data_IF_873281415802
#
_entry.id   IF_873281415802
#
_cell.length_a   1.000
_cell.length_b   1.000
_cell.length_c   1.000
_cell.angle_alpha   90.00
_cell.angle_beta   90.00
_cell.angle_gamma   90.00
#
_symmetry.space_group_name_H-M   'P 1'
#
loop_
_entity.id
_entity.type
_entity.pdbx_description
1 polymer ?
#
# COMPACT_ATOMS: atom_id res chain seq x y z
N UNK A 1 3.31 12.73 5.11
CA UNK A 1 1.98 11.81 4.66
C UNK A 1 1.73 11.50 6.41
N UNK A 2 3.32 11.19 6.66
CA UNK A 2 2.70 11.10 8.61
C UNK A 2 2.38 12.38 9.65
N UNK A 3 2.48 13.54 9.39
CA UNK A 3 2.03 14.49 10.00
C UNK A 3 0.46 14.92 9.81
N UNK A 4 0.20 14.53 8.66
CA UNK A 4 -1.31 14.44 8.30
C UNK A 4 -2.26 13.30 9.34
N UNK A 5 -1.93 12.04 9.00
CA UNK A 5 -2.44 11.47 9.53
C UNK A 5 -2.40 11.02 11.08
N UNK A 6 -1.09 11.46 11.77
CA UNK A 6 -0.82 11.99 13.31
C UNK A 6 -2.07 13.30 13.76
N UNK A 7 -2.09 14.25 13.10
CA UNK A 7 -3.16 15.15 13.39
C UNK A 7 -4.71 14.68 13.02
N UNK A 8 -5.01 13.92 11.91
CA UNK A 8 -6.15 13.04 12.17
C UNK A 8 -6.60 11.99 13.09
N UNK A 9 -5.26 10.91 13.69
CA UNK A 9 -5.90 10.37 14.99
C UNK A 9 -5.63 11.21 16.10
N UNK A 10 -4.78 12.09 16.41
CA UNK A 10 -4.92 13.44 17.45
C UNK A 10 -6.17 14.05 17.78
N UNK A 11 -6.92 14.36 16.52
CA UNK A 11 -8.22 15.15 16.24
C UNK A 11 -9.20 14.09 16.53
N UNK A 12 -9.10 12.83 16.19
CA UNK A 12 -9.86 11.57 16.76
C UNK A 12 -10.18 11.22 18.24
N UNK A 13 -8.63 11.23 18.87
CA UNK A 13 -8.92 10.98 20.19
C UNK A 13 -8.98 11.94 21.18
N UNK A 14 -8.85 12.97 20.97
CA UNK A 14 -9.50 14.55 21.25
C UNK A 14 -10.83 14.97 21.25
N UNK A 15 -11.53 14.85 20.10
CA UNK A 15 -12.93 14.84 19.82
C UNK A 15 -13.84 14.76 20.84
N UNK A 16 -13.82 13.81 21.35
CA UNK A 16 -14.94 13.46 23.05
C UNK A 16 -14.40 14.73 24.04
N UNK A 17 -13.48 15.53 24.06
CA UNK A 17 -13.05 16.22 25.42
C UNK A 17 -13.90 17.53 24.92
N UNK A 18 -14.74 18.15 25.41
CA UNK A 18 -15.14 19.76 25.53
C UNK A 18 -14.38 20.66 25.00
N UNK A 19 -13.43 20.66 26.38
CA UNK A 19 -12.67 21.45 26.75
C UNK A 19 -11.40 21.94 25.30
N UNK A 20 -11.26 21.02 24.63
CA UNK A 20 -10.03 21.00 23.43
C UNK A 20 -10.59 21.08 22.45
N UNK A 21 -12.28 21.76 21.88
CA UNK A 21 -12.52 22.13 20.83
C UNK A 21 -11.46 22.83 19.90
N UNK A 22 -10.80 23.68 20.06
CA UNK A 22 -10.16 25.07 19.80
C UNK A 22 -8.79 24.21 19.60
N UNK A 23 -8.12 23.15 19.53
CA UNK A 23 -7.30 22.14 19.61
C UNK A 23 -7.62 21.54 18.08
N UNK A 24 -8.69 20.63 18.29
CA UNK A 24 -9.15 19.99 17.21
C UNK A 24 -9.68 20.91 15.75
N UNK A 25 -9.57 21.94 16.07
CA UNK A 25 -10.09 23.22 14.73
C UNK A 25 -8.29 23.03 14.08
N UNK A 26 -7.35 23.60 15.25
CA UNK A 26 -6.09 24.04 14.63
C UNK A 26 -5.73 22.92 13.87
N UNK A 27 -5.74 21.22 14.53
CA UNK A 27 -5.47 20.20 13.58
C UNK A 27 -5.68 20.27 12.38
N UNK A 28 -7.32 20.14 12.68
CA UNK A 28 -8.07 20.20 11.23
C UNK A 28 -7.64 20.91 10.18
N UNK A 29 -7.18 22.19 10.49
CA UNK A 29 -6.44 23.28 9.85
C UNK A 29 -5.25 22.67 9.46
N UNK A 30 -4.07 22.03 10.18
CA UNK A 30 -3.28 21.96 10.20
C UNK A 30 -3.06 20.72 9.31
N UNK A 31 -4.20 19.67 8.96
CA UNK A 31 -3.97 18.33 8.38
C UNK A 31 -4.36 18.95 6.73
N UNK A 32 -5.47 19.91 6.59
CA UNK A 32 -6.03 20.53 5.16
C UNK A 32 -4.74 21.25 4.56
N UNK A 33 -4.12 22.12 5.74
CA UNK A 33 -2.55 22.39 4.74
C UNK A 33 -1.51 21.47 4.67
N UNK A 34 -1.29 20.59 5.39
CA UNK A 34 -0.66 19.41 5.13
C UNK A 34 -1.02 18.86 3.73
N UNK A 35 -1.79 18.66 3.30
CA UNK A 35 -3.09 17.65 2.41
C UNK A 35 -2.22 18.56 1.26
N UNK A 36 -2.98 19.56 1.09
CA UNK A 36 -2.67 20.91 -0.01
C UNK A 36 -1.61 21.08 -0.15
N UNK A 37 -0.25 21.24 0.14
CA UNK A 37 1.40 21.29 0.42
C UNK A 37 1.94 19.60 -0.36
N UNK A 38 1.45 18.56 0.25
CA UNK A 38 1.60 16.98 -0.41
C UNK A 38 0.83 17.24 -1.52
N UNK A 39 -0.31 17.74 -2.17
CA UNK A 39 -0.39 17.50 -4.08
C UNK A 39 0.60 18.04 -4.52
N UNK A 40 0.56 19.61 -3.95
CA UNK A 40 1.69 20.27 -4.23
C UNK A 40 2.77 19.67 -4.79
N UNK A 41 3.34 19.01 -4.13
CA UNK A 41 4.94 18.00 -4.47
C UNK A 41 5.06 17.07 -5.27
N UNK A 42 3.64 16.77 -5.61
CA UNK A 42 3.18 15.67 -6.03
C UNK A 42 3.18 15.99 -7.68
N UNK A 43 2.95 17.44 -8.13
CA UNK A 43 2.83 17.83 -9.58
C UNK A 43 3.45 16.89 -10.84
N UNK A 44 5.17 17.06 -10.13
CA UNK A 44 5.95 16.35 -11.02
C UNK A 44 5.68 14.71 -11.01
N UNK A 45 4.83 14.11 -9.82
CA UNK A 45 5.13 13.00 -10.03
C UNK A 45 3.88 11.58 -11.53
N UNK A 46 3.39 12.70 -11.78
CA UNK A 46 2.59 12.20 -13.07
C UNK A 46 3.31 12.03 -14.09
N UNK A 47 4.46 12.71 -14.52
CA UNK A 47 5.31 12.74 -15.16
C UNK A 47 6.23 11.20 -15.32
N UNK A 48 6.43 10.97 -14.17
CA UNK A 48 7.64 10.02 -13.36
C UNK A 48 6.53 8.83 -13.65
N UNK A 49 5.53 8.71 -13.41
CA UNK A 49 4.67 7.50 -13.35
C UNK A 49 4.00 7.34 -15.17
N UNK A 50 3.81 8.30 -15.52
CA UNK A 50 3.93 7.82 -17.34
C UNK A 50 5.45 7.52 -17.73
N UNK A 51 6.26 7.97 -17.69
CA UNK A 51 7.78 7.34 -17.87
C UNK A 51 7.56 5.99 -17.76
N UNK A 52 7.60 5.45 -16.37
CA UNK A 52 7.61 4.48 -15.58
C UNK A 52 6.53 3.07 -16.56
N UNK A 53 5.43 4.24 -16.59
CA UNK A 53 4.46 2.98 -17.02
C UNK A 53 4.80 2.76 -19.15
N UNK A 54 5.62 3.65 -19.42
CA UNK A 54 5.84 3.32 -20.30
C UNK A 54 7.34 2.22 -20.78
N UNK A 55 8.38 2.25 -19.38
CA UNK A 55 9.52 1.64 -19.51
C UNK A 55 8.95 0.12 -19.43
N UNK A 56 7.70 -0.05 -18.66
CA UNK A 56 7.24 -1.05 -18.16
C UNK A 56 6.42 -1.78 -19.29
N UNK A 57 5.98 -1.02 -20.21
CA UNK A 57 5.25 -1.61 -21.57
C UNK A 57 6.49 -2.87 -22.34
N UNK A 58 7.67 -2.24 -21.92
CA UNK A 58 8.99 -2.86 -22.93
C UNK A 58 9.25 -4.10 -22.24
N UNK A 59 8.83 -4.39 -21.20
CA UNK A 59 9.02 -5.51 -20.32
C UNK A 59 8.74 -6.93 -21.81
N UNK A 60 9.55 -8.39 -21.14
CA UNK A 60 9.42 -9.14 -21.88
C UNK A 60 8.14 -10.14 -21.40
N UNK A 61 7.95 -10.10 -19.76
CA UNK A 61 6.92 -11.29 -19.43
C UNK A 61 5.74 -9.96 -19.41
N UNK A 62 4.47 -11.41 -19.74
CA UNK A 62 3.34 -10.47 -20.31
C UNK A 62 2.66 -10.58 -18.67
N UNK A 63 2.75 -11.21 -17.71
CA UNK A 63 2.11 -11.10 -16.65
C UNK A 63 2.09 -10.01 -15.25
N UNK A 64 3.50 -10.35 -15.33
CA UNK A 64 4.06 -8.86 -14.54
C UNK A 64 4.07 -7.51 -15.22
N UNK A 65 4.34 -7.76 -16.94
CA UNK A 65 4.25 -6.27 -17.68
C UNK A 65 2.41 -5.65 -17.17
N UNK A 66 1.75 -6.42 -17.72
CA UNK A 66 0.53 -5.52 -17.57
C UNK A 66 -0.45 -5.35 -16.26
N UNK A 67 0.34 -5.73 -15.17
CA UNK A 67 -0.19 -5.62 -13.93
C UNK A 67 0.94 -4.18 -13.01
N UNK A 68 1.85 -4.34 -14.05
CA UNK A 68 3.20 -2.96 -13.43
C UNK A 68 2.34 -1.87 -14.40
N UNK A 69 2.25 -2.33 -15.23
CA UNK A 69 1.76 -1.08 -16.53
C UNK A 69 0.51 -0.67 -15.82
N UNK A 70 -0.57 -1.16 -15.90
CA UNK A 70 -1.89 -0.83 -15.28
C UNK A 70 -2.08 0.21 -13.81
N UNK A 71 -0.56 -0.61 -12.98
CA UNK A 71 -0.78 -0.01 -11.67
C UNK A 71 -0.37 1.69 -12.31
N UNK A 72 1.31 1.73 -12.78
CA UNK A 72 1.01 2.60 -13.39
C UNK A 72 0.28 3.84 -13.63
N UNK A 73 -0.70 3.51 -14.59
CA UNK A 73 -0.88 4.40 -15.25
C UNK A 73 -2.58 4.41 -14.74
N UNK A 74 -2.79 4.14 -13.48
CA UNK A 74 -3.86 4.14 -12.20
C UNK A 74 -3.45 5.01 -11.52
N UNK A 75 -2.12 5.02 -11.20
CA UNK A 75 -1.11 5.67 -10.68
C UNK A 75 -1.26 7.14 -11.54
N UNK A 76 -0.91 7.12 -12.65
CA UNK A 76 -0.90 8.54 -13.37
C UNK A 76 -1.78 9.25 -13.08
N UNK A 77 -3.23 8.92 -13.38
CA UNK A 77 -4.69 9.08 -13.32
C UNK A 77 -5.16 9.43 -11.86
N UNK A 78 -4.02 8.96 -10.62
CA UNK A 78 -4.67 9.78 -9.55
C UNK A 78 -4.17 10.64 -9.32
N UNK A 79 -2.86 10.93 -9.77
CA UNK A 79 -1.68 11.94 -9.83
C UNK A 79 -2.16 13.27 -10.79
N UNK A 80 -3.27 13.01 -11.84
CA UNK A 80 -3.96 14.25 -13.07
C UNK A 80 -5.46 14.72 -11.09
N UNK A 81 -6.07 13.34 -10.80
CA UNK A 81 -6.66 13.79 -9.90
C UNK A 81 -6.58 15.20 -9.19
N UNK A 82 -5.06 14.55 -8.60
CA UNK A 82 -4.43 15.58 -7.44
C UNK A 82 -4.00 16.67 -7.73
N UNK A 83 -3.84 16.49 -8.81
CA UNK A 83 -3.42 18.25 -9.39
C UNK A 83 -4.83 19.08 -9.72
N UNK A 84 -5.70 18.45 -10.19
CA UNK A 84 -6.81 18.85 -10.59
C UNK A 84 -7.25 19.90 -9.41
N UNK A 85 -7.52 19.19 -8.21
CA UNK A 85 -8.12 19.24 -6.90
C UNK A 85 -7.59 20.08 -5.93
N UNK A 86 -5.67 20.37 -6.61
CA UNK A 86 -4.92 21.39 -5.84
C UNK A 86 -5.15 22.58 -6.77
N UNK A 87 -5.45 22.60 -8.37
CA UNK A 87 -5.37 23.71 -8.98
C UNK A 87 -6.70 24.28 -8.32
N UNK A 88 -7.82 23.81 -8.10
CA UNK A 88 -8.80 24.02 -7.33
C UNK A 88 -8.77 24.94 -6.06
N UNK A 89 -8.30 24.44 -5.17
CA UNK A 89 -7.21 24.94 -3.67
C UNK A 89 -6.97 25.91 -4.11
N UNK A 90 -6.36 26.56 -5.13
CA UNK A 90 -5.35 27.48 -5.15
C UNK A 90 -6.29 28.76 -5.71
N UNK A 91 -7.31 28.14 -6.02
CA UNK A 91 -8.27 29.29 -6.88
C UNK A 91 -8.10 29.49 -7.91
N UNK A 92 -7.35 28.75 -8.75
CA UNK A 92 -7.15 29.11 -10.19
C UNK A 92 -8.48 28.59 -11.51
N UNK A 93 -8.95 27.67 -10.99
CA UNK A 93 -10.37 27.57 -11.35
C UNK A 93 -11.69 26.47 -10.39
N UNK A 94 -12.41 27.43 -9.99
CA UNK A 94 -13.27 27.83 -8.94
C UNK A 94 -14.57 26.86 -9.49
N UNK A 95 -15.16 26.67 -10.55
CA UNK A 95 -16.01 25.55 -11.20
C UNK A 95 -15.85 23.95 -10.95
N UNK A 96 -14.90 23.30 -10.83
CA UNK A 96 -14.59 21.99 -11.26
C UNK A 96 -15.26 21.63 -9.41
N UNK A 97 -15.91 20.48 -9.95
CA UNK A 97 -16.64 19.75 -8.44
C UNK A 97 -15.89 19.19 -7.77
N UNK A 98 -15.98 19.55 -6.71
CA UNK A 98 -14.83 19.31 -5.69
C UNK A 98 -15.07 17.47 -5.41
N UNK A 99 -16.24 17.17 -4.91
CA UNK A 99 -16.92 15.86 -4.69
C UNK A 99 -16.67 14.30 -5.83
N UNK A 100 -17.29 14.78 -6.63
CA UNK A 100 -16.68 14.55 -8.54
C UNK A 100 -15.08 14.27 -8.31
N UNK A 101 -14.15 14.94 -8.14
CA UNK A 101 -12.79 14.84 -8.36
C UNK A 101 -12.46 13.80 -7.53
N UNK A 102 -12.86 13.99 -6.48
CA UNK A 102 -11.85 13.98 -5.43
C UNK A 102 -12.66 12.53 -5.23
N UNK A 103 -13.44 11.76 -5.74
CA UNK A 103 -14.56 10.55 -5.94
C UNK A 103 -13.92 9.76 -7.11
N UNK A 104 -13.35 10.32 -7.66
CA UNK A 104 -12.47 9.66 -9.25
C UNK A 104 -11.20 9.17 -8.45
N UNK A 105 -10.59 10.17 -7.86
CA UNK A 105 -8.95 10.31 -7.25
C UNK A 105 -9.51 9.09 -6.64
N UNK A 106 -9.78 8.48 -5.50
CA UNK A 106 -10.25 7.91 -4.60
C UNK A 106 -10.16 6.24 -5.54
N UNK A 107 -11.35 6.31 -6.50
CA UNK A 107 -11.54 5.40 -6.89
C UNK A 107 -10.50 4.63 -8.14
N UNK A 108 -9.06 5.63 -8.33
CA UNK A 108 -8.30 5.24 -9.44
C UNK A 108 -7.06 4.67 -8.78
N UNK A 109 -7.16 5.51 -7.07
CA UNK A 109 -6.30 5.20 -6.39
C UNK A 109 -6.51 3.97 -5.33
N UNK A 110 -7.63 3.17 -5.49
CA UNK A 110 -8.13 1.79 -5.13
C UNK A 110 -7.90 1.17 -6.42
N UNK A 111 -7.95 1.19 -6.93
CA UNK A 111 -7.62 0.63 -8.61
C UNK A 111 -6.00 -0.04 -8.43
N UNK A 112 -5.57 1.24 -8.20
CA UNK A 112 -4.00 0.69 -7.82
C UNK A 112 -3.54 0.16 -6.96
N UNK A 113 -4.27 0.50 -5.76
CA UNK A 113 -3.68 -0.63 -4.73
C UNK A 113 -4.37 -2.22 -4.98
N UNK A 114 -5.71 -2.38 -5.43
CA UNK A 114 -5.98 -3.79 -5.56
C UNK A 114 -4.76 -4.30 -6.47
N UNK A 115 -4.27 -3.90 -7.70
CA UNK A 115 -3.30 -4.22 -8.89
C UNK A 115 -2.12 -4.18 -8.14
N UNK A 116 -1.42 -3.44 -7.10
CA UNK A 116 -0.22 -3.78 -6.14
C UNK A 116 -0.73 -4.64 -4.75
N UNK A 117 -1.63 -5.14 -4.97
CA UNK A 117 -1.79 -6.40 -3.44
C UNK A 117 -1.87 -7.47 -4.40
N UNK A 118 -2.50 -7.66 -5.48
CA UNK A 118 -2.58 -8.70 -6.76
C UNK A 118 -1.34 -9.12 -7.08
N UNK A 119 -0.32 -8.37 -7.14
CA UNK A 119 1.63 -8.48 -7.67
C UNK A 119 2.22 -8.84 -6.36
N UNK A 120 1.95 -8.49 -5.19
CA UNK A 120 2.44 -8.75 -4.06
C UNK A 120 1.87 -10.31 -3.77
N UNK A 121 0.85 -10.58 -3.52
CA UNK A 121 0.48 -12.06 -3.57
C UNK A 121 0.80 -13.07 -4.89
N UNK A 122 0.99 -12.64 -6.58
CA UNK A 122 1.42 -13.51 -7.24
C UNK A 122 2.47 -13.86 -6.66
N UNK A 123 3.81 -12.36 -6.62
CA UNK A 123 5.13 -13.15 -6.08
C UNK A 123 5.23 -13.80 -4.78
N UNK A 124 4.63 -13.43 -4.11
CA UNK A 124 4.64 -14.52 -2.32
C UNK A 124 3.51 -15.60 -3.04
N UNK A 125 3.20 -16.64 -3.78
CA UNK A 125 2.57 -17.73 -4.21
C UNK A 125 3.49 -18.05 -4.55
N UNK A 126 4.15 -17.54 -6.01
CA UNK A 126 5.13 -17.67 -6.91
C UNK A 126 6.37 -18.47 -6.11
N UNK A 127 6.97 -17.93 -4.71
CA UNK A 127 8.13 -17.86 -3.62
C UNK A 127 7.52 -19.04 -3.09
N UNK A 128 6.17 -19.10 -2.72
CA UNK A 128 6.06 -20.17 -2.08
C UNK A 128 5.88 -21.85 -2.73
N UNK A 129 5.87 -21.95 -4.18
CA UNK A 129 5.46 -22.70 -4.90
C UNK A 129 7.12 -23.27 -4.52
N UNK A 130 8.16 -22.31 -4.90
CA UNK A 130 9.45 -22.71 -5.41
C UNK A 130 9.78 -23.15 -3.91
N UNK A 131 9.58 -22.77 -2.57
CA UNK A 131 10.24 -23.41 -1.36
C UNK A 131 9.45 -24.62 -1.05
N UNK A 132 8.48 -24.75 -1.42
CA UNK A 132 7.38 -26.47 -1.24
C UNK A 132 8.46 -27.03 -2.15
N UNK A 133 8.92 -26.58 -4.18
CA UNK A 133 9.58 -27.63 -4.65
C UNK A 133 11.03 -28.23 -3.64
N UNK A 134 11.23 -26.95 -3.41
CA UNK A 134 13.05 -27.29 -2.80
C UNK A 134 13.00 -27.88 -1.44
N UNK A 135 11.50 -27.89 -0.67
CA UNK A 135 11.34 -28.96 0.12
C UNK A 135 11.21 -30.48 -0.12
N UNK A 136 10.41 -30.41 -1.19
CA UNK A 136 10.07 -31.85 -2.07
C UNK A 136 11.66 -32.50 -2.37
N UNK A 137 12.18 -31.43 -2.79
CA UNK A 137 13.37 -32.19 -3.51
C UNK A 137 14.65 -32.69 -2.55
N UNK A 138 14.75 -31.70 -0.88
CA UNK A 138 15.48 -32.34 -0.08
C UNK A 138 14.61 -33.25 0.36
N UNK A 139 14.25 -33.48 0.43
CA UNK A 139 12.97 -34.70 1.30
C UNK A 139 13.11 -35.85 0.51
N UNK A 140 13.18 -36.05 -0.75
CA UNK A 140 13.87 -36.84 -2.06
C UNK A 140 15.21 -37.37 -1.44
N UNK A 141 16.22 -36.88 -1.43
CA UNK A 141 17.37 -37.06 -0.89
C UNK A 141 17.75 -37.36 0.37
N UNK A 142 16.87 -37.02 1.45
CA UNK A 142 16.97 -37.47 3.06
C UNK A 142 15.98 -38.56 3.07
N UNK A 143 14.96 -39.30 2.19
CA UNK A 143 14.21 -40.24 2.07
C UNK A 143 15.29 -41.61 1.75
N UNK A 144 16.11 -41.37 1.00
CA UNK A 144 17.33 -42.29 0.89
C UNK A 144 17.79 -42.70 2.10
N UNK A 145 17.79 -42.23 3.11
CA UNK A 145 18.97 -42.39 4.19
C UNK A 145 18.11 -43.03 5.29
N UNK A 146 16.60 -42.06 5.44
CA UNK A 146 16.11 -42.32 6.98
C UNK A 146 14.46 -43.29 6.62
N UNK A 147 14.39 -44.14 6.25
CA UNK A 147 13.42 -44.80 6.14
C UNK A 147 12.55 -45.67 7.16
N UNK A 148 13.10 -45.62 8.39
CA UNK A 148 13.37 -46.27 9.76
C UNK A 148 12.61 -45.56 10.56
N UNK A 149 12.58 -44.29 10.86
CA UNK A 149 12.25 -43.93 12.09
C UNK A 149 11.40 -42.36 11.82
N UNK A 150 9.96 -42.67 12.20
CA UNK A 150 9.51 -41.10 12.72
C UNK A 150 7.96 -40.62 11.56
N UNK A 151 7.48 -41.58 11.96
CA UNK A 151 5.79 -41.23 11.98
C UNK A 151 5.57 -39.83 13.10
N UNK A 152 5.57 -38.48 12.64
CA UNK A 152 5.25 -37.56 13.16
C UNK A 152 4.48 -36.62 12.85
N UNK A 153 3.90 -36.07 13.65
CA UNK A 153 3.09 -35.05 14.06
C UNK A 153 2.47 -34.04 12.30
N UNK A 154 1.30 -34.79 11.93
CA UNK A 154 0.66 -33.68 10.86
C UNK A 154 0.06 -32.48 11.77
N UNK A 155 0.99 -31.60 11.35
CA UNK A 155 0.75 -30.05 11.72
C UNK A 155 -0.09 -30.14 11.01
N UNK A 156 -0.97 -29.09 10.99
CA UNK A 156 -2.54 -28.60 10.67
C UNK A 156 -1.86 -27.88 9.21
N UNK A 157 -2.51 -28.05 7.92
CA UNK A 157 -1.97 -27.83 6.84
C UNK A 157 -2.01 -25.99 7.03
N UNK A 158 -3.33 -25.59 7.42
CA UNK A 158 -2.76 -23.91 7.58
C UNK A 158 -1.94 -23.79 8.33
N UNK A 159 -1.37 -24.30 9.63
CA UNK A 159 -0.26 -24.02 10.15
C UNK A 159 1.19 -23.40 9.51
N UNK A 160 1.07 -25.27 8.93
CA UNK A 160 2.34 -25.17 7.95
C UNK A 160 2.23 -24.16 7.22
N UNK A 161 1.15 -23.88 6.21
CA UNK A 161 1.25 -22.65 5.06
C UNK A 161 1.82 -21.33 5.85
N UNK A 162 1.13 -21.09 7.00
CA UNK A 162 1.25 -19.61 7.81
C UNK A 162 2.92 -19.28 8.10
N UNK A 163 3.69 -20.80 8.58
CA UNK A 163 4.79 -20.52 8.99
C UNK A 163 5.31 -20.52 7.40
N UNK A 164 5.26 -21.22 6.50
CA UNK A 164 6.00 -21.14 5.40
C UNK A 164 6.27 -19.44 4.83
N UNK A 165 4.77 -19.13 4.55
CA UNK A 165 4.18 -17.66 4.40
C UNK A 165 5.19 -16.39 5.24
N UNK A 166 5.13 -16.92 6.55
CA UNK A 166 6.16 -16.10 7.16
C UNK A 166 7.19 -16.13 7.18
N UNK A 167 7.82 -17.39 6.90
CA UNK A 167 9.25 -17.49 6.30
C UNK A 167 9.79 -16.51 5.10
N UNK A 168 8.64 -16.91 3.75
CA UNK A 168 8.89 -16.19 2.46
C UNK A 168 9.22 -14.44 3.08
N UNK A 169 8.02 -14.70 3.63
CA UNK A 169 8.20 -12.68 4.17
C UNK A 169 9.34 -12.45 4.50
N UNK A 170 9.41 -12.80 5.55
CA UNK A 170 10.86 -12.57 6.43
C UNK A 170 12.21 -12.62 5.80
N UNK A 171 12.18 -13.79 4.71
CA UNK A 171 13.53 -13.41 3.41
C UNK A 171 13.50 -12.62 2.62
N UNK A 172 11.90 -12.24 2.67
CA UNK A 172 12.09 -11.16 1.35
C UNK A 172 11.34 -9.67 1.98
N UNK A 173 12.59 -8.96 2.99
CA UNK A 173 11.43 -8.04 3.64
C UNK A 173 11.00 -7.01 2.58
N UNK A 174 11.82 -6.55 1.65
CA UNK A 174 11.02 -5.21 0.28
C UNK A 174 9.50 -5.99 0.34
N UNK A 175 9.06 -6.95 -0.30
CA UNK A 175 7.72 -7.47 -0.27
C UNK A 175 6.58 -7.46 0.66
N UNK A 176 7.37 -7.42 2.08
CA UNK A 176 6.56 -7.69 3.23
C UNK A 176 6.23 -6.23 3.59
N UNK A 177 7.23 -5.13 3.44
CA UNK A 177 6.84 -3.75 3.68
C UNK A 177 5.92 -3.15 2.73
N UNK A 178 5.99 -3.43 1.87
CA UNK A 178 4.92 -3.30 0.08
C UNK A 178 4.18 -3.52 0.55
N UNK A 179 3.30 -4.71 0.80
CA UNK A 179 2.37 -5.50 1.38
C UNK A 179 1.59 -5.06 2.54
N UNK A 180 2.30 -4.52 3.72
CA UNK A 180 2.47 -4.19 4.59
C UNK A 180 1.55 -2.77 4.48
N UNK A 181 2.24 -2.08 3.75
CA UNK A 181 1.97 -1.02 3.47
C UNK A 181 0.51 -0.30 2.36
N UNK A 182 0.84 -1.54 1.36
CA UNK A 182 -0.48 -1.60 0.54
C UNK A 182 -2.12 -2.12 1.23
N UNK A 183 -2.03 -2.66 1.91
CA UNK A 183 -2.84 -3.17 3.21
C UNK A 183 -3.27 -1.88 4.06
N UNK A 184 -2.46 -1.65 4.51
CA UNK A 184 -2.81 -0.35 5.50
C UNK A 184 -3.51 1.01 4.64
N UNK A 185 -2.95 1.10 3.27
CA UNK A 185 -3.63 2.25 2.47
C UNK A 185 -4.46 1.88 2.14
N UNK A 186 -5.62 0.79 2.33
CA UNK A 186 -6.90 0.43 1.20
C UNK A 186 -7.77 0.77 2.44
N UNK A 187 -7.44 1.00 3.80
CA UNK A 187 -8.60 1.57 4.59
C UNK A 187 -8.85 2.84 4.39
N UNK A 188 -8.38 3.54 3.80
CA UNK A 188 -9.01 5.44 3.62
C UNK A 188 -9.75 5.23 2.14
N UNK A 189 -9.32 4.38 1.12
CA UNK A 189 -10.27 4.29 -0.49
C UNK A 189 -12.03 3.59 -0.01
N UNK A 190 -11.63 2.22 1.43
CA UNK A 190 -12.42 1.49 1.42
C UNK A 190 -13.94 2.47 2.10
N UNK A 191 -13.23 3.28 3.28
CA UNK A 191 -14.48 4.45 3.58
C UNK A 191 -14.70 5.22 3.02
N UNK A 192 -13.54 5.93 1.87
CA UNK A 192 -14.53 6.75 1.27
C UNK A 192 -15.45 6.40 0.26
N UNK A 193 -15.29 5.18 -0.15
CA UNK A 193 -16.05 4.80 -1.40
C UNK A 193 -17.41 4.29 -0.55
N UNK A 194 -18.00 4.36 0.56
CA UNK A 194 -18.55 3.29 1.78
C UNK A 194 -18.70 2.00 1.30
N UNK A 195 -17.65 1.36 0.91
CA UNK A 195 -17.45 -0.39 0.71
C UNK A 195 -17.50 -0.69 1.75
N UNK A 196 -16.72 -0.49 3.08
CA UNK A 196 -16.09 -0.62 4.53
C UNK A 196 -16.40 0.61 4.99
N UNK A 197 -17.25 0.77 6.54
CA UNK A 197 -17.33 1.94 7.28
C UNK A 197 -16.06 1.77 8.12
N UNK A 198 -14.66 2.28 8.11
CA UNK A 198 -13.74 2.41 8.87
C UNK A 198 -13.47 3.63 9.87
N UNK A 199 -13.81 3.51 11.33
CA UNK A 199 -13.38 4.39 12.48
C UNK A 199 -12.18 5.31 11.50
N UNK A 200 -12.44 6.88 11.75
CA UNK A 200 -11.49 7.52 11.22
C UNK A 200 -9.64 7.43 12.07
N UNK A 201 -10.18 7.17 13.45
CA UNK A 201 -8.60 6.92 14.20
C UNK A 201 -8.35 5.28 13.44
N UNK A 202 -8.70 4.44 12.76
CA UNK A 202 -7.84 3.29 12.02
C UNK A 202 -7.16 3.78 11.25
N UNK A 203 -8.04 4.58 10.49
CA UNK A 203 -7.86 5.23 9.30
C UNK A 203 -5.81 6.03 9.61
N UNK A 204 -6.17 6.84 10.35
CA UNK A 204 -5.30 7.66 11.09
C UNK A 204 -4.25 6.79 10.85
N UNK A 205 -4.26 5.58 11.95
CA UNK A 205 -3.09 4.46 12.68
C UNK A 205 -2.80 4.21 11.63
N UNK A 206 -3.46 3.27 10.68
CA UNK A 206 -2.77 2.73 9.45
C UNK A 206 -1.93 3.62 8.35
N UNK A 207 -2.31 4.82 8.44
CA UNK A 207 -1.62 5.88 7.65
C UNK A 207 -0.44 6.19 8.41
N UNK A 208 -0.42 6.23 9.63
CA UNK A 208 0.71 6.42 10.09
C UNK A 208 1.49 5.42 10.09
N UNK A 209 1.27 4.21 9.68
CA UNK A 209 1.97 2.93 9.70
C UNK A 209 2.70 2.73 8.34
N UNK A 210 1.73 3.37 7.68
CA UNK A 210 2.32 3.23 5.80
C UNK A 210 3.36 4.49 5.84
N UNK A 211 3.29 5.38 6.68
CA UNK A 211 4.02 6.37 6.44
C UNK A 211 5.24 6.09 6.37
N UNK A 212 5.23 5.35 8.10
CA UNK A 212 6.54 5.23 8.72
C UNK A 212 7.13 3.92 7.87
N UNK A 213 6.63 2.97 7.48
CA UNK A 213 7.04 2.40 6.08
C UNK A 213 8.14 2.78 4.98
N UNK A 214 7.01 3.80 4.37
CA UNK A 214 7.69 5.07 3.67
C UNK A 214 8.98 5.51 4.26
N UNK A 215 9.07 5.61 5.04
CA UNK A 215 10.43 6.24 6.08
C UNK A 215 11.45 5.34 5.89
N UNK A 216 10.85 4.30 6.60
CA UNK A 216 12.16 3.26 6.54
C UNK A 216 12.67 2.55 5.24
N UNK A 217 11.61 2.74 4.44
CA UNK A 217 12.70 2.34 2.52
C UNK A 217 13.38 3.29 2.69
N UNK A 218 13.05 4.34 2.72
CA UNK A 218 13.99 5.80 1.74
C UNK A 218 14.93 5.62 2.98
N UNK A 219 14.99 5.49 4.02
CA UNK A 219 15.84 5.30 4.78
C UNK A 219 17.05 3.94 4.54
N UNK A 220 16.62 3.39 4.19
CA UNK A 220 17.57 2.31 3.99
C UNK A 220 17.53 1.48 2.15
N UNK A 221 18.14 2.14 1.63
CA UNK A 221 17.62 1.66 -0.24
C UNK A 221 17.82 0.28 -0.56
N UNK A 222 18.42 -0.41 0.44
CA UNK A 222 18.36 -2.22 1.03
C UNK A 222 17.31 -2.65 0.72
N UNK A 223 16.14 -1.99 1.04
CA UNK A 223 14.85 -2.57 1.47
C UNK A 223 13.80 -2.34 0.40
N UNK A 224 14.40 -1.34 -0.48
CA UNK A 224 13.69 -1.11 -1.82
C UNK A 224 13.22 -2.03 -2.87
N UNK A 225 12.10 -2.45 -2.53
CA UNK A 225 12.19 -3.74 -3.95
C UNK A 225 12.14 -3.04 -5.34
N UNK A 226 13.26 -3.31 -6.03
CA UNK A 226 13.33 -3.07 -7.31
C UNK A 226 12.04 -3.45 -7.99
N UNK A 227 10.97 -2.02 -8.81
CA UNK A 227 10.32 -2.36 -9.67
C UNK A 227 10.58 -2.42 -11.05
#
# INVERSE_FOLDING_TARGET
>A
RATQYTCMLLSYLIENKADKKKLVMKLKQLESSMSSGRKMFRLGNMVHALVAARRTAELPEVVPRFCLTASHLSRALYFLCDAVLWLRSVGLQPDIDKPKWQNWATKCYYYSLLINLARDWYEISWRLEQAALEEKTKENCCWQKHSEELNCVKSDGLHGFLLQLFQVLKRNPPLLLDLVKNLCDLSGPLDTLGIYKTNPGVIGFCGILSSLVGILTLASPHLKLKQ
#
